data_IF_626868750886
#
_entry.id   IF_626868750886
#
_cell.length_a   1.000
_cell.length_b   1.000
_cell.length_c   1.000
_cell.angle_alpha   90.00
_cell.angle_beta   90.00
_cell.angle_gamma   90.00
#
_symmetry.space_group_name_H-M   'P 1'
#
loop_
_entity.id
_entity.type
_entity.pdbx_description
1 polymer ?
#
# COMPACT_ATOMS: atom_id res chain seq x y z
N UNK A 1 -7.21 21.46 18.03
CA UNK A 1 -8.96 20.69 17.76
C UNK A 1 -9.04 20.40 16.60
N UNK A 2 -9.63 18.78 16.20
CA UNK A 2 -9.89 18.20 15.10
C UNK A 2 -11.01 19.38 14.49
N UNK A 3 -11.05 19.55 13.17
CA UNK A 3 -12.45 20.14 13.13
C UNK A 3 -12.88 18.89 12.60
N UNK A 4 -14.62 19.35 13.31
CA UNK A 4 -15.50 18.71 12.88
C UNK A 4 -15.55 17.93 11.80
N UNK A 5 -15.50 16.81 10.92
CA UNK A 5 -15.85 16.30 9.53
C UNK A 5 -17.60 16.58 9.81
N UNK A 6 -17.66 17.33 8.80
CA UNK A 6 -19.11 17.63 7.92
C UNK A 6 -19.62 16.94 7.49
N UNK A 7 -18.78 16.21 5.75
CA UNK A 7 -19.07 15.36 5.18
C UNK A 7 -18.01 14.42 4.54
N UNK A 8 -17.66 13.11 4.83
CA UNK A 8 -16.58 12.05 4.84
C UNK A 8 -16.48 11.16 3.47
N UNK A 9 -16.08 11.55 2.43
CA UNK A 9 -16.10 10.15 1.31
C UNK A 9 -15.00 9.04 2.27
N UNK A 10 -16.70 7.95 1.95
CA UNK A 10 -15.68 6.41 2.68
C UNK A 10 -15.24 5.53 1.19
N UNK A 11 -16.01 6.18 0.34
CA UNK A 11 -15.86 5.02 -1.19
C UNK A 11 -15.72 6.19 -2.49
N UNK A 12 -15.04 6.13 -3.67
CA UNK A 12 -15.54 7.32 -4.39
C UNK A 12 -16.51 7.51 -4.99
N UNK A 13 -16.92 8.95 -5.11
CA UNK A 13 -17.87 9.24 -5.07
C UNK A 13 -19.40 8.81 -4.31
N UNK A 14 -18.77 8.41 -3.02
CA UNK A 14 -19.95 8.39 -1.65
C UNK A 14 -19.03 8.61 -0.30
N UNK A 15 -20.30 9.62 -0.28
CA UNK A 15 -20.21 10.49 1.28
C UNK A 15 -20.93 10.07 2.01
N UNK A 16 -20.40 10.22 3.47
CA UNK A 16 -21.45 9.49 4.68
C UNK A 16 -21.44 11.59 5.16
N UNK A 17 -22.71 11.70 5.28
CA UNK A 17 -23.68 13.41 6.05
C UNK A 17 -23.40 12.96 6.95
N UNK A 18 -22.22 13.93 8.36
CA UNK A 18 -22.05 13.64 9.44
C UNK A 18 -22.61 15.04 9.94
N UNK A 19 -23.01 15.93 9.24
CA UNK A 19 -23.80 17.59 9.24
C UNK A 19 -25.26 17.13 8.79
N UNK A 20 -26.35 17.15 8.81
CA UNK A 20 -27.25 17.79 7.92
C UNK A 20 -27.32 18.63 7.23
N UNK A 21 -26.61 19.87 7.75
CA UNK A 21 -26.66 21.20 7.19
C UNK A 21 -25.68 21.29 5.46
N UNK A 22 -24.93 19.83 5.21
CA UNK A 22 -24.95 19.53 3.71
C UNK A 22 -25.88 19.92 2.67
N UNK A 23 -27.02 19.30 3.57
CA UNK A 23 -27.77 18.57 2.30
C UNK A 23 -28.16 19.79 1.49
N UNK A 24 -28.70 20.75 1.86
CA UNK A 24 -29.01 21.86 1.00
C UNK A 24 -28.28 22.24 -0.42
N UNK A 25 -27.00 21.75 -0.07
CA UNK A 25 -25.54 22.16 -0.58
C UNK A 25 -25.40 20.88 -1.91
N UNK A 26 -25.30 19.43 -1.50
CA UNK A 26 -25.33 18.79 -2.18
C UNK A 26 -26.93 18.30 -2.75
N UNK A 27 -27.61 19.02 -2.45
CA UNK A 27 -29.56 18.27 -3.70
C UNK A 27 -29.14 18.65 -4.96
N UNK A 28 -29.54 17.61 -5.47
CA UNK A 28 -29.68 17.45 -6.90
C UNK A 28 -27.89 17.45 -8.01
N UNK A 29 -27.13 17.03 -6.37
CA UNK A 29 -25.83 16.49 -7.28
C UNK A 29 -25.58 14.86 -7.33
N UNK A 30 -26.75 14.12 -6.53
CA UNK A 30 -26.88 12.95 -6.55
C UNK A 30 -28.18 12.51 -5.65
N UNK A 31 -27.83 10.92 -4.92
CA UNK A 31 -28.55 10.43 -4.58
C UNK A 31 -28.30 9.96 -3.14
N UNK A 32 -29.11 10.80 -2.27
CA UNK A 32 -29.44 10.51 -1.07
C UNK A 32 -29.95 9.65 -0.08
N UNK A 33 -29.22 8.72 0.53
CA UNK A 33 -29.90 7.22 1.01
C UNK A 33 -29.92 7.36 2.70
N UNK A 34 -30.45 8.23 3.46
CA UNK A 34 -30.38 8.30 4.93
C UNK A 34 -28.94 9.08 4.99
N UNK A 35 -27.91 8.36 5.65
CA UNK A 35 -26.58 9.09 5.46
C UNK A 35 -25.76 9.14 4.75
N UNK A 36 -26.07 8.60 3.66
CA UNK A 36 -25.28 7.89 2.46
C UNK A 36 -25.10 9.10 1.37
N UNK A 37 -24.64 9.86 0.81
CA UNK A 37 -24.82 10.40 -0.19
C UNK A 37 -24.38 10.01 -1.57
N UNK A 38 -24.41 9.75 -2.37
CA UNK A 38 -23.46 9.26 -3.66
C UNK A 38 -23.63 10.52 -4.61
N UNK A 39 -22.92 10.87 -5.09
CA UNK A 39 -22.76 11.93 -6.26
C UNK A 39 -22.56 10.92 -7.57
N UNK A 40 -23.25 11.68 -8.36
CA UNK A 40 -24.11 10.98 -9.55
C UNK A 40 -23.43 12.36 -10.65
N UNK A 41 -23.35 13.38 -10.14
CA UNK A 41 -23.02 14.78 -10.93
C UNK A 41 -21.70 14.86 -11.38
N UNK A 42 -21.31 15.19 -12.67
CA UNK A 42 -19.70 15.08 -12.84
C UNK A 42 -19.07 16.27 -12.67
N UNK A 43 -19.71 17.04 -11.56
CA UNK A 43 -19.36 18.29 -10.86
C UNK A 43 -19.06 18.32 -9.06
N UNK A 44 -18.07 16.76 -9.09
CA UNK A 44 -17.64 17.02 -8.00
C UNK A 44 -17.11 18.03 -7.17
N UNK A 45 -16.08 19.01 -8.33
CA UNK A 45 -14.84 19.50 -7.53
C UNK A 45 -15.73 21.10 -7.66
N UNK A 46 -16.98 21.26 -8.17
CA UNK A 46 -17.83 22.58 -7.96
C UNK A 46 -18.54 22.31 -6.84
N UNK A 47 -19.12 20.82 -6.40
CA UNK A 47 -19.65 20.72 -5.45
C UNK A 47 -19.14 20.87 -3.79
N UNK A 48 -17.57 20.09 -3.92
CA UNK A 48 -16.34 20.53 -2.91
C UNK A 48 -16.31 22.15 -2.66
N UNK A 49 -15.85 22.47 -3.71
CA UNK A 49 -15.68 24.22 -3.53
C UNK A 49 -17.06 24.59 -3.02
N UNK A 50 -18.01 24.72 -3.28
CA UNK A 50 -19.50 24.90 -2.56
C UNK A 50 -19.39 24.66 -1.05
N UNK A 51 -19.18 23.49 -0.88
CA UNK A 51 -18.92 23.39 0.94
C UNK A 51 -17.97 24.16 1.28
N UNK A 52 -16.96 24.03 0.60
CA UNK A 52 -15.13 24.65 1.07
C UNK A 52 -16.00 26.38 1.61
N UNK A 53 -16.78 26.95 0.43
CA UNK A 53 -17.21 28.32 0.51
C UNK A 53 -18.08 28.52 1.23
N UNK A 54 -18.91 27.47 2.30
CA UNK A 54 -19.91 27.39 2.99
C UNK A 54 -19.68 27.32 4.40
N UNK A 55 -17.78 27.13 4.77
CA UNK A 55 -17.36 26.54 5.84
C UNK A 55 -17.83 25.31 6.17
N UNK A 56 -18.13 24.18 5.65
CA UNK A 56 -18.25 22.35 5.60
C UNK A 56 -16.61 22.19 5.56
N UNK A 57 -16.52 21.15 6.97
CA UNK A 57 -15.38 20.74 6.45
C UNK A 57 -15.87 19.83 6.36
N UNK A 58 -15.09 18.86 4.93
CA UNK A 58 -15.64 18.11 3.78
C UNK A 58 -13.92 16.76 3.82
N UNK A 59 -13.77 15.70 4.30
CA UNK A 59 -12.40 15.36 4.12
C UNK A 59 -13.25 13.59 3.02
N UNK A 60 -11.93 14.27 1.77
CA UNK A 60 -11.88 13.32 0.75
C UNK A 60 -10.97 12.25 0.94
N UNK A 61 -11.00 10.98 -0.22
CA UNK A 61 -10.26 9.92 -0.29
C UNK A 61 -8.58 10.37 -0.69
N UNK A 62 -8.66 11.68 -1.40
CA UNK A 62 -8.01 12.49 -1.87
C UNK A 62 -7.03 12.93 -0.84
N UNK A 63 -7.43 13.59 0.58
CA UNK A 63 -7.19 14.03 1.49
C UNK A 63 -6.27 12.88 2.37
N UNK A 64 -7.22 11.75 2.45
CA UNK A 64 -6.64 10.50 2.75
C UNK A 64 -5.08 10.23 2.28
N UNK A 65 -4.88 10.39 0.91
CA UNK A 65 -4.08 9.84 0.21
C UNK A 65 -2.78 10.80 0.59
N UNK A 66 -2.81 11.95 1.07
CA UNK A 66 -2.28 12.94 1.38
C UNK A 66 -1.50 12.64 2.42
N UNK A 67 -2.39 12.47 3.37
CA UNK A 67 -2.45 11.97 4.71
C UNK A 67 -1.75 10.66 5.23
N UNK A 68 -1.40 10.05 4.15
CA UNK A 68 -0.47 8.57 4.39
C UNK A 68 0.73 9.01 4.57
N UNK A 69 1.69 7.59 5.38
CA UNK A 69 2.87 7.76 5.64
C UNK A 69 3.70 8.19 4.54
N UNK A 70 4.95 9.00 4.51
CA UNK A 70 5.87 9.17 4.00
C UNK A 70 7.20 7.74 3.83
N UNK A 71 7.51 7.77 2.86
CA UNK A 71 8.61 7.21 2.49
C UNK A 71 9.93 7.73 3.36
N UNK A 72 10.89 7.03 3.80
CA UNK A 72 11.70 7.29 5.07
C UNK A 72 12.41 7.46 4.17
N UNK A 73 13.82 8.59 4.08
CA UNK A 73 14.65 8.53 3.50
C UNK A 73 15.99 7.39 3.73
N UNK A 74 16.47 6.72 2.67
CA UNK A 74 17.13 5.95 2.26
C UNK A 74 18.54 6.30 1.65
N UNK A 75 18.67 7.34 0.96
CA UNK A 75 19.58 7.71 0.11
C UNK A 75 21.34 7.36 0.88
N UNK A 76 21.28 7.30 2.37
CA UNK A 76 22.73 7.48 2.97
C UNK A 76 22.49 6.15 3.32
N UNK A 77 22.14 5.20 2.72
CA UNK A 77 21.87 3.63 3.16
C UNK A 77 22.57 3.01 1.67
N UNK A 78 24.00 2.71 1.28
CA UNK A 78 24.44 2.31 0.59
C UNK A 78 23.94 0.75 0.15
N UNK A 79 23.36 1.15 -1.20
CA UNK A 79 22.81 -0.20 -1.83
C UNK A 79 23.71 -1.54 -1.53
N UNK A 80 23.92 -2.21 -0.90
CA UNK A 80 24.76 -3.43 -1.15
C UNK A 80 25.83 -3.25 -0.99
N UNK A 81 26.92 -3.36 0.03
CA UNK A 81 27.80 -3.57 0.42
C UNK A 81 28.13 -4.20 1.98
N UNK A 82 29.61 -4.73 2.09
CA UNK A 82 29.58 -6.24 2.29
C UNK A 82 28.54 -6.96 3.07
N UNK A 83 28.53 -8.34 2.69
CA UNK A 83 27.55 -9.28 3.80
C UNK A 83 28.47 -9.65 4.69
N UNK A 84 27.51 -9.59 5.91
CA UNK A 84 28.00 -9.61 7.37
C UNK A 84 27.17 -11.38 7.74
N UNK A 85 27.87 -12.21 8.71
CA UNK A 85 27.50 -13.18 8.77
C UNK A 85 25.80 -12.73 10.11
N UNK A 86 24.98 -12.98 10.21
CA UNK A 86 24.35 -13.19 11.02
C UNK A 86 24.27 -14.46 11.90
N UNK A 87 24.09 -14.75 12.79
CA UNK A 87 23.69 -15.96 13.81
C UNK A 87 22.26 -16.09 14.08
N UNK A 88 22.33 -17.34 13.51
CA UNK A 88 20.42 -17.62 13.96
C UNK A 88 20.13 -18.81 14.67
N UNK A 89 18.72 -18.94 15.17
CA UNK A 89 18.46 -19.84 15.71
C UNK A 89 18.02 -21.05 14.59
N UNK A 90 17.90 -22.47 14.84
CA UNK A 90 17.82 -23.51 14.14
C UNK A 90 15.79 -23.04 14.32
N UNK A 91 15.22 -22.89 15.36
CA UNK A 91 13.93 -22.34 15.16
C UNK A 91 13.03 -21.61 14.25
N UNK A 92 14.50 -20.75 14.17
CA UNK A 92 13.78 -19.20 13.59
C UNK A 92 13.91 -19.00 12.06
N UNK A 93 12.87 -18.53 11.66
CA UNK A 93 12.71 -19.00 9.70
C UNK A 93 12.92 -16.85 9.55
N UNK A 94 13.80 -16.62 8.83
CA UNK A 94 14.10 -15.32 8.29
C UNK A 94 13.97 -15.11 6.75
N UNK A 95 13.22 -14.19 6.39
CA UNK A 95 13.21 -13.72 5.21
C UNK A 95 13.75 -12.21 4.71
N UNK A 96 14.22 -11.64 3.82
CA UNK A 96 14.24 -10.53 3.69
C UNK A 96 13.04 -9.21 2.65
N UNK A 97 13.03 -8.69 2.73
CA UNK A 97 11.76 -7.88 1.69
C UNK A 97 12.87 -7.99 0.57
N UNK A 98 12.02 -8.09 -0.35
CA UNK A 98 12.64 -7.95 -1.95
C UNK A 98 12.09 -6.72 -2.76
N UNK A 99 12.97 -5.96 -2.77
CA UNK A 99 12.64 -4.70 -3.73
C UNK A 99 11.57 -5.06 -4.94
N UNK A 100 12.40 -6.03 -5.58
CA UNK A 100 11.51 -6.87 -6.75
C UNK A 100 9.89 -7.27 -6.77
N UNK A 101 10.18 -8.27 -5.89
CA UNK A 101 8.95 -8.64 -5.82
C UNK A 101 7.95 -7.97 -5.05
N UNK A 102 8.43 -7.13 -4.01
CA UNK A 102 7.72 -6.27 -3.54
C UNK A 102 6.81 -7.48 -2.14
N UNK A 103 7.11 -7.80 -1.94
CA UNK A 103 7.42 -9.58 -0.59
C UNK A 103 8.31 -9.46 -0.06
N UNK A 104 7.86 -10.31 0.77
CA UNK A 104 9.35 -11.34 1.33
C UNK A 104 9.85 -12.52 1.32
N UNK A 105 11.04 -12.22 0.64
CA UNK A 105 11.90 -13.62 0.13
C UNK A 105 12.28 -14.34 0.96
N UNK A 106 12.04 -15.76 1.52
CA UNK A 106 13.01 -16.37 2.82
C UNK A 106 14.73 -16.50 2.14
N UNK A 107 15.12 -16.09 3.40
CA UNK A 107 16.23 -16.46 3.51
C UNK A 107 16.95 -17.89 3.67
N UNK A 108 18.27 -18.40 3.02
CA UNK A 108 18.45 -19.71 3.13
C UNK A 108 19.68 -19.56 3.88
N UNK A 109 19.03 -20.40 5.40
CA UNK A 109 20.95 -20.27 6.10
C UNK A 109 22.09 -21.43 5.43
N UNK A 110 23.02 -20.35 5.45
CA UNK A 110 25.00 -21.32 5.41
C UNK A 110 24.42 -22.55 5.91
N UNK A 111 25.05 -23.73 5.30
CA UNK A 111 25.26 -24.76 5.37
C UNK A 111 26.74 -24.55 6.71
N UNK A 112 26.54 -25.49 7.69
CA UNK A 112 27.38 -25.44 8.70
C UNK A 112 28.35 -25.99 8.48
N UNK A 113 29.67 -25.88 8.41
CA UNK A 113 30.86 -26.70 8.75
C UNK A 113 31.21 -27.91 9.38
N UNK A 114 30.32 -27.72 10.67
CA UNK A 114 30.66 -29.00 11.81
C UNK A 114 28.69 -28.97 12.48
N UNK A 115 28.36 -29.83 12.88
CA UNK A 115 27.12 -30.29 13.18
C UNK A 115 26.65 -28.88 14.31
N UNK A 116 27.99 -28.68 15.58
CA UNK A 116 27.66 -27.78 16.56
C UNK A 116 28.13 -26.64 16.33
N UNK A 117 28.36 -25.99 15.09
CA UNK A 117 28.25 -24.77 14.76
C UNK A 117 27.31 -23.91 14.30
N UNK A 118 26.80 -22.80 15.02
CA UNK A 118 25.73 -22.06 14.76
C UNK A 118 25.61 -21.60 13.82
N UNK A 119 23.90 -22.02 12.78
CA UNK A 119 23.71 -21.50 11.48
C UNK A 119 23.77 -19.90 11.37
N UNK A 120 23.67 -19.59 10.17
CA UNK A 120 24.35 -18.08 9.74
C UNK A 120 23.04 -18.03 8.61
N UNK A 121 23.24 -16.53 8.31
CA UNK A 121 22.97 -15.92 7.09
C UNK A 121 23.66 -15.18 6.24
N UNK A 122 24.06 -14.93 5.22
CA UNK A 122 24.67 -13.37 4.64
C UNK A 122 23.95 -12.82 4.74
N UNK A 123 23.79 -11.55 5.23
CA UNK A 123 22.88 -10.37 5.22
C UNK A 123 23.69 -9.17 4.82
N UNK A 124 23.06 -8.35 4.39
CA UNK A 124 23.97 -6.97 3.48
C UNK A 124 23.32 -5.45 4.13
N UNK A 125 24.01 -5.13 4.79
CA UNK A 125 23.95 -3.41 5.03
C UNK A 125 22.33 -2.99 4.44
N UNK A 126 21.81 -2.35 5.03
CA UNK A 126 20.25 -1.93 4.72
C UNK A 126 19.14 -2.87 4.05
N UNK A 127 19.57 -4.37 4.58
CA UNK A 127 18.52 -5.12 4.01
C UNK A 127 17.36 -4.67 5.31
N UNK A 128 16.38 -5.15 5.20
CA UNK A 128 14.95 -5.13 5.68
C UNK A 128 13.98 -6.76 5.87
N UNK A 129 14.76 -7.01 7.21
CA UNK A 129 14.60 -9.10 7.44
C UNK A 129 13.00 -8.69 8.77
N UNK A 130 12.40 -9.39 8.28
CA UNK A 130 11.35 -10.37 8.59
C UNK A 130 11.70 -11.03 9.83
N UNK A 131 12.10 -11.68 10.72
CA UNK A 131 11.75 -12.79 11.41
C UNK A 131 11.04 -13.55 12.04
N UNK A 132 10.68 -14.89 11.86
CA UNK A 132 8.95 -15.56 12.60
C UNK A 132 9.97 -16.43 13.60
N UNK A 133 9.66 -16.45 14.70
CA UNK A 133 9.72 -17.68 15.83
C UNK A 133 8.62 -18.18 15.91
N UNK A 134 8.71 -19.61 15.26
CA UNK A 134 7.41 -20.74 15.07
C UNK A 134 6.36 -20.12 15.17
N UNK A 135 4.67 -20.13 15.42
CA UNK A 135 3.43 -19.89 15.25
C UNK A 135 3.60 -18.26 15.95
N UNK A 136 4.20 -17.67 16.77
CA UNK A 136 4.79 -16.31 17.16
C UNK A 136 4.73 -14.72 16.16
N UNK A 137 4.45 -13.97 17.04
CA UNK A 137 4.36 -12.29 15.86
C UNK A 137 5.43 -12.52 15.20
N UNK A 138 5.44 -11.87 13.94
CA UNK A 138 7.08 -11.40 13.33
C UNK A 138 7.53 -10.33 13.88
N UNK A 139 9.00 -10.40 14.13
CA UNK A 139 9.65 -9.26 14.15
C UNK A 139 10.73 -8.52 13.13
N UNK A 140 10.47 -7.75 12.90
CA UNK A 140 11.31 -6.77 11.95
C UNK A 140 12.34 -5.52 12.52
N UNK A 141 13.14 -5.70 11.25
CA UNK A 141 14.44 -5.26 11.95
C UNK A 141 15.31 -4.73 10.09
N UNK A 142 16.28 -3.74 10.64
CA UNK A 142 17.03 -3.31 10.03
C UNK A 142 18.60 -3.45 9.85
N UNK A 143 19.02 -4.23 8.98
CA UNK A 143 20.57 -4.91 8.97
C UNK A 143 21.11 -3.35 9.04
N UNK A 144 22.10 -3.16 10.14
CA UNK A 144 23.48 -1.97 9.83
C UNK A 144 24.60 -2.37 9.73
N UNK A 145 25.60 -1.77 10.43
CA UNK A 145 27.02 -2.28 9.78
C UNK A 145 27.26 -3.73 10.67
N UNK A 146 28.08 -4.19 9.65
CA UNK A 146 28.26 -5.28 10.63
C UNK A 146 27.27 -6.61 11.47
N UNK A 147 26.26 -6.11 10.50
CA UNK A 147 25.60 -7.74 11.00
C UNK A 147 23.84 -7.37 11.98
N UNK A 148 24.62 -6.25 12.55
CA UNK A 148 23.71 -5.44 13.77
C UNK A 148 22.85 -5.27 13.28
N UNK A 149 21.09 -5.65 13.82
CA UNK A 149 20.13 -5.44 13.94
C UNK A 149 19.28 -4.28 14.61
N UNK A 150 18.98 -3.36 13.66
CA UNK A 150 18.17 -2.03 13.87
C UNK A 150 16.74 -2.03 14.42
N UNK A 151 15.73 -2.20 15.43
CA UNK A 151 14.13 -3.33 15.30
C UNK A 151 13.78 -2.12 14.61
N UNK A 152 12.65 -2.38 13.87
CA UNK A 152 11.20 -1.90 13.27
C UNK A 152 9.99 -2.33 13.60
N UNK A 153 9.05 -2.16 13.34
CA UNK A 153 7.77 -2.21 13.48
C UNK A 153 7.45 -2.96 12.13
N UNK A 154 6.42 -3.19 11.65
CA UNK A 154 5.95 -3.62 10.35
C UNK A 154 5.61 -2.26 9.61
N UNK A 155 4.87 -1.37 9.90
CA UNK A 155 4.65 -0.19 9.13
C UNK A 155 6.09 0.16 8.45
N UNK A 156 7.16 0.38 9.39
CA UNK A 156 8.59 0.97 8.87
C UNK A 156 9.24 -0.12 8.50
N UNK A 157 8.99 -0.98 8.51
CA UNK A 157 9.68 -2.20 7.59
C UNK A 157 9.62 -2.39 6.37
N UNK A 158 8.11 -1.89 5.74
CA UNK A 158 7.63 -1.76 4.56
C UNK A 158 7.79 -0.96 4.42
N UNK A 159 7.74 0.62 4.53
CA UNK A 159 8.27 1.52 4.31
C UNK A 159 9.23 1.93 4.03
N UNK A 160 10.33 1.28 4.84
CA UNK A 160 11.42 0.85 4.36
C UNK A 160 12.19 0.08 2.91
N UNK A 161 10.84 -1.26 2.85
CA UNK A 161 10.97 -1.91 1.58
C UNK A 161 10.76 -1.15 0.54
N UNK A 162 9.84 -0.19 0.51
CA UNK A 162 9.04 0.55 -0.68
C UNK A 162 10.27 1.78 -1.02
N UNK A 163 11.06 2.21 0.00
CA UNK A 163 11.45 3.46 -0.15
C UNK A 163 12.88 3.41 -1.00
N UNK A 164 13.28 1.80 -0.16
CA UNK A 164 14.39 1.05 -1.86
C UNK A 164 13.99 0.46 -2.69
N UNK A 165 12.92 0.11 -2.73
CA UNK A 165 12.39 -0.06 -4.16
C UNK A 165 12.19 0.99 -5.36
N UNK A 166 11.84 2.17 -4.65
CA UNK A 166 11.99 3.12 -5.45
C UNK A 166 13.35 3.81 -6.01
N UNK A 167 14.13 3.40 -5.23
CA UNK A 167 15.61 3.75 -5.32
C UNK A 167 16.40 3.06 -6.22
N UNK A 168 16.36 1.83 -6.26
CA UNK A 168 16.16 1.10 -7.47
C UNK A 168 15.75 1.40 -9.14
N UNK A 169 14.99 2.03 -9.42
CA UNK A 169 13.86 2.70 -10.41
C UNK A 169 13.05 1.25 -10.65
N UNK A 170 12.50 0.52 -10.48
CA UNK A 170 12.33 -0.97 -10.79
C UNK A 170 11.37 -0.53 -12.04
N UNK A 171 10.93 -1.29 -12.57
CA UNK A 171 9.90 -1.21 -13.77
C UNK A 171 8.55 -1.03 -12.99
N UNK A 172 7.30 -0.01 -13.59
CA UNK A 172 6.32 0.13 -13.18
C UNK A 172 5.58 -1.16 -12.89
N UNK A 173 4.23 -0.89 -12.25
CA UNK A 173 3.69 -1.41 -11.56
C UNK A 173 2.52 -1.43 -12.89
N UNK A 174 1.94 -2.46 -13.23
CA UNK A 174 0.62 -2.60 -14.33
C UNK A 174 -0.24 -2.88 -13.72
N UNK A 175 -1.30 -2.00 -14.28
CA UNK A 175 -2.56 -1.83 -13.93
C UNK A 175 -3.38 -2.80 -15.02
N UNK A 176 -4.09 -3.09 -15.34
CA UNK A 176 -4.86 -3.97 -16.23
C UNK A 176 -6.26 -3.26 -16.77
N UNK A 177 -6.91 -3.32 -17.66
CA UNK A 177 -8.29 -2.82 -17.89
C UNK A 177 -8.90 -4.72 -18.23
N UNK A 178 -9.75 -4.12 -17.33
CA UNK A 178 -10.62 -5.67 -17.87
C UNK A 178 -12.21 -5.09 -18.44
N UNK A 179 -11.92 -4.97 -19.91
CA UNK A 179 -13.01 -4.59 -21.11
C UNK A 179 -14.19 -5.14 -20.48
N UNK A 180 -14.29 -6.59 -20.56
CA UNK A 180 -15.66 -7.18 -20.09
C UNK A 180 -16.02 -7.05 -19.35
N UNK A 181 -15.62 -6.77 -17.88
CA UNK A 181 -15.96 -6.00 -16.25
C UNK A 181 -16.13 -4.73 -16.57
N UNK A 182 -15.00 -4.06 -17.25
CA UNK A 182 -15.00 -2.77 -17.01
C UNK A 182 -14.82 -1.73 -16.11
N UNK A 183 -13.80 -3.13 -15.72
CA UNK A 183 -13.02 -2.72 -14.30
C UNK A 183 -11.47 -2.52 -14.26
N UNK A 184 -11.20 -2.11 -13.89
CA UNK A 184 -8.89 -1.79 -13.34
C UNK A 184 -8.80 -3.07 -12.09
N UNK A 185 -7.94 -3.37 -12.88
CA UNK A 185 -7.32 -4.52 -12.08
C UNK A 185 -5.27 -4.41 -11.76
N UNK A 186 -5.98 -4.33 -10.19
CA UNK A 186 -4.54 -3.73 -9.53
C UNK A 186 -3.60 -5.06 -9.39
N UNK A 187 -2.10 -5.31 -9.12
CA UNK A 187 -1.87 -6.28 -8.81
C UNK A 187 -1.63 -6.60 -7.03
N UNK A 188 -1.71 -7.85 -6.86
CA UNK A 188 -1.15 -8.36 -5.72
C UNK A 188 0.41 -7.83 -5.03
N UNK A 189 -0.37 -6.47 -4.26
CA UNK A 189 1.09 -6.07 -3.64
C UNK A 189 1.14 -6.01 -1.90
N UNK A 190 1.98 -6.46 -1.39
CA UNK A 190 2.27 -6.20 0.27
C UNK A 190 2.57 -5.14 0.09
N UNK A 191 1.31 -4.82 0.65
CA UNK A 191 1.17 -3.12 1.01
C UNK A 191 1.14 -2.50 2.05
N UNK A 192 1.65 -1.58 3.09
CA UNK A 192 1.54 -0.65 4.48
C UNK A 192 0.26 -1.21 4.47
N UNK A 193 -0.27 -1.67 6.00
CA UNK A 193 -1.57 -0.99 6.86
C UNK A 193 -2.04 0.11 6.29
N UNK A 194 -2.01 1.58 6.25
CA UNK A 194 -2.31 2.62 6.11
C UNK A 194 -2.91 3.00 4.77
N UNK A 195 -1.80 2.19 4.06
CA UNK A 195 -2.41 2.18 2.34
C UNK A 195 -3.23 1.03 1.88
N UNK A 196 -2.87 -0.32 2.68
CA UNK A 196 -4.13 -1.46 2.15
C UNK A 196 -5.10 -0.95 2.29
N UNK A 197 -5.40 -0.44 3.52
CA UNK A 197 -7.34 0.26 4.64
C UNK A 197 -7.30 0.99 3.40
N UNK A 198 -6.65 2.02 3.06
CA UNK A 198 -7.20 3.29 2.08
C UNK A 198 -7.42 2.63 0.67
N UNK A 199 -6.33 1.59 0.29
CA UNK A 199 -6.47 1.11 -1.32
C UNK A 199 -8.19 0.17 -0.95
N UNK A 200 -8.30 -0.35 0.22
CA UNK A 200 -9.79 -0.90 0.67
C UNK A 200 -10.82 -0.27 0.98
N UNK A 201 -11.04 0.91 0.39
CA UNK A 201 -12.08 2.11 0.30
C UNK A 201 -12.50 2.78 -1.03
N UNK A 202 -11.32 2.22 -1.72
CA UNK A 202 -10.98 2.95 -3.57
C UNK A 202 -11.54 1.16 -4.21
N UNK A 203 -10.92 0.24 -3.53
CA UNK A 203 -11.33 -1.37 -4.72
C UNK A 203 -11.87 -2.29 -3.47
N UNK A 204 -12.13 -3.62 -4.65
CA UNK A 204 -12.59 -4.59 -3.59
C UNK A 204 -11.62 -5.72 -4.27
N UNK A 205 -11.06 -6.63 -2.92
CA UNK A 205 -9.91 -7.32 -3.62
C UNK A 205 -10.42 -8.70 -4.92
N UNK A 206 -9.87 -8.77 -5.42
CA UNK A 206 -10.47 -10.46 -6.47
C UNK A 206 -10.24 -11.33 -6.22
N UNK A 207 -11.14 -12.21 -6.52
CA UNK A 207 -11.05 -13.92 -6.08
C UNK A 207 -9.89 -14.16 -6.73
N UNK A 208 -9.58 -15.55 -5.62
CA UNK A 208 -8.39 -16.12 -5.48
C UNK A 208 -7.98 -16.16 -7.03
N UNK A 209 -9.56 -16.92 -7.56
CA UNK A 209 -9.56 -18.06 -8.94
C UNK A 209 -9.74 -17.08 -10.29
N UNK A 210 -9.28 -15.39 -10.06
CA UNK A 210 -9.38 -14.44 -10.69
C UNK A 210 -8.18 -14.17 -11.82
N UNK A 211 -8.63 -15.20 -13.01
CA UNK A 211 -7.78 -15.55 -14.25
C UNK A 211 -6.26 -14.52 -14.52
N UNK A 212 -6.81 -13.08 -14.53
CA UNK A 212 -5.91 -12.36 -14.95
C UNK A 212 -4.93 -11.54 -13.86
N UNK A 213 -5.16 -11.41 -12.52
CA UNK A 213 -5.05 -11.02 -11.23
C UNK A 213 -5.86 -11.82 -10.05
N UNK A 214 -4.85 -12.71 -9.90
CA UNK A 214 -5.23 -13.62 -8.20
C UNK A 214 -4.76 -13.31 -7.17
N UNK A 215 -5.65 -12.39 -6.12
CA UNK A 215 -5.29 -12.11 -4.98
C UNK A 215 -5.09 -10.60 -5.17
N UNK A 216 -4.87 -10.14 -6.37
CA UNK A 216 -5.02 -8.64 -6.60
C UNK A 216 -6.58 -7.84 -6.41
N UNK A 217 -6.59 -6.83 -6.53
CA UNK A 217 -7.63 -5.57 -6.31
C UNK A 217 -8.37 -4.87 -7.50
N UNK A 218 -9.71 -4.57 -7.50
CA UNK A 218 -10.13 -4.47 -8.83
C UNK A 218 -11.14 -3.30 -8.23
N UNK A 219 -11.36 -1.95 -9.25
CA UNK A 219 -12.10 -0.89 -9.31
C UNK A 219 -12.09 -0.13 -10.36
N UNK A 220 -13.84 0.41 -10.37
CA UNK A 220 -14.21 1.00 -11.25
C UNK A 220 -13.58 2.48 -11.63
N UNK A 221 -13.92 2.81 -13.18
CA UNK A 221 -12.98 3.90 -13.32
C UNK A 221 -12.76 5.51 -12.81
N UNK A 222 -14.11 5.57 -11.47
CA UNK A 222 -13.70 6.65 -11.23
C UNK A 222 -12.73 6.33 -9.81
N UNK A 223 -12.32 5.32 -9.20
CA UNK A 223 -11.20 4.85 -8.30
C UNK A 223 -10.06 4.91 -8.48
N UNK A 224 -9.98 4.35 -10.09
CA UNK A 224 -8.26 4.37 -10.71
C UNK A 224 -7.37 5.47 -10.57
N UNK A 225 -7.41 6.51 -10.20
CA UNK A 225 -6.69 7.84 -10.42
C UNK A 225 -6.21 7.74 -8.97
N UNK A 226 -7.71 7.58 -7.58
CA UNK A 226 -7.33 7.35 -6.45
C UNK A 226 -6.32 6.02 -5.86
N UNK A 227 -6.75 5.40 -6.86
CA UNK A 227 -5.76 3.87 -6.62
C UNK A 227 -3.95 4.46 -7.27
N UNK A 228 -3.89 4.72 -8.13
CA UNK A 228 -2.83 5.33 -8.74
C UNK A 228 -1.84 6.06 -7.60
N UNK A 229 -2.70 7.23 -7.49
CA UNK A 229 -2.22 7.86 -6.03
C UNK A 229 -1.74 7.24 -4.88
N UNK A 230 -2.27 5.98 -4.60
CA UNK A 230 -2.13 5.27 -3.43
C UNK A 230 -0.62 4.63 -3.35
N UNK A 231 -0.34 4.17 -5.08
CA UNK A 231 1.08 3.23 -4.99
C UNK A 231 1.94 4.32 -5.13
N UNK A 232 1.40 5.67 -6.02
CA UNK A 232 2.34 6.47 -6.26
C UNK A 232 3.23 7.55 -4.81
N UNK A 233 2.26 7.22 -3.74
CA UNK A 233 2.75 7.96 -2.21
C UNK A 233 4.37 6.58 -2.16
N UNK A 234 4.13 5.33 -2.80
CA UNK A 234 5.06 3.98 -1.94
C UNK A 234 6.00 4.18 -3.19
N UNK A 235 6.28 5.59 -4.33
CA UNK A 235 6.88 5.51 -4.87
C UNK A 235 7.28 4.25 -6.31
N UNK A 236 5.85 3.99 -6.39
CA UNK A 236 5.62 3.21 -7.45
C UNK A 236 5.23 4.24 -8.60
N UNK A 237 5.97 3.74 -9.65
CA UNK A 237 5.53 3.72 -11.16
C UNK A 237 4.32 2.91 -11.66
N UNK A 238 3.54 3.71 -12.33
CA UNK A 238 1.92 3.10 -12.48
C UNK A 238 2.47 3.24 -14.13
N UNK A 239 1.96 1.83 -14.64
CA UNK A 239 1.61 1.62 -16.39
C UNK A 239 0.02 0.74 -16.14
N UNK A 240 -0.58 1.52 -17.42
CA UNK A 240 -1.84 1.02 -17.26
C UNK A 240 -1.84 0.31 -19.01
N UNK A 241 -2.36 -0.91 -19.13
CA UNK A 241 -2.51 -1.51 -20.04
C UNK A 241 -3.85 -1.95 -20.59
N UNK A 242 -4.89 -2.36 -21.44
CA UNK A 242 -5.69 -2.70 -21.46
C UNK A 242 -5.69 -3.99 -22.29
N UNK A 243 -6.53 -4.88 -21.35
CA UNK A 243 -6.67 -6.59 -21.78
C UNK A 243 -7.72 -7.25 -22.62
N UNK A 244 -7.44 -7.42 -23.46
CA UNK A 244 -8.59 -8.13 -24.36
C UNK A 244 -8.30 -9.84 -23.64
N UNK A 245 -9.57 -10.41 -23.34
CA UNK A 245 -9.25 -11.72 -22.90
C UNK A 245 -9.21 -12.46 -24.42
N UNK A 246 -8.34 -13.86 -24.19
CA UNK A 246 -8.19 -13.89 -25.65
C UNK A 246 -9.52 -15.08 -25.72
N UNK A 247 -9.90 -15.39 -26.62
CA UNK A 247 -11.13 -15.96 -27.60
C UNK A 247 -10.95 -17.12 -27.18
#
# INVERSE_FOLDING_TARGET
>A
MVPRIDLEEIRPNVFLVRNAGVRPIIKGEGELDGKLFRLTSWRREGMLARLALQGFAVLTLADYVEGLPELPDVAHVPPATPTAPLRISRTDRYSRFEPRLRDWEPLTPLAPSAPDQPLQLQVATGWIIRRRQGRGRSSYAQVQAKGQLRPLDELDALLYGYAYAALLRLPPVTIQHDLTAAQWLLPALLLPTPHRELLAKIATPTPAAHALVPHGWQCAADGLALAEAVLASLGLAVQVVQVTPHS
#
